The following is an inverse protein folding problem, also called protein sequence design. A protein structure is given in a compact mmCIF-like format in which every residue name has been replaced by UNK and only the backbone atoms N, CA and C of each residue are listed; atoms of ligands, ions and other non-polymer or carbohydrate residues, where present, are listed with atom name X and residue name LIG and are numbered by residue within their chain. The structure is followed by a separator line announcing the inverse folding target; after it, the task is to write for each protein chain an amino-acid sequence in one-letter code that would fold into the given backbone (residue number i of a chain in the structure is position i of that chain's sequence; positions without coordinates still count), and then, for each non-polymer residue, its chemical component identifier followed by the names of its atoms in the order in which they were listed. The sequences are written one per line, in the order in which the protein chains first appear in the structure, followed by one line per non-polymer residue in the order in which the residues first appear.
data_IF_328025776931
#
_entry.id   IF_328025776931
#
_cell.length_a   1.000
_cell.length_b   1.000
_cell.length_c   1.000
_cell.angle_alpha   90.00
_cell.angle_beta   90.00
_cell.angle_gamma   90.00
#
_symmetry.space_group_name_H-M   'P 1'
#
loop_
_entity.id
_entity.type
_entity.pdbx_description
1 polymer ?
#
# COMPACT_ATOMS: atom_id res chain seq x y z
N UNK A 1 0.21 21.04 14.66
CA UNK A 1 1.82 20.82 13.72
C UNK A 1 2.83 20.13 14.50
N UNK A 2 3.34 20.30 15.52
CA UNK A 2 3.53 19.60 16.56
C UNK A 2 3.33 17.91 16.84
N UNK A 3 1.70 17.54 17.19
CA UNK A 3 1.96 16.15 17.05
C UNK A 3 2.20 15.02 16.08
N UNK A 4 1.31 16.04 14.70
CA UNK A 4 2.00 15.23 13.48
C UNK A 4 3.74 15.11 13.44
N UNK A 5 4.22 15.98 13.43
CA UNK A 5 5.55 15.62 13.56
C UNK A 5 6.49 14.44 14.23
N UNK A 6 5.74 14.50 15.78
CA UNK A 6 6.33 13.33 16.38
C UNK A 6 5.38 12.24 16.35
N UNK A 7 4.76 12.15 15.72
CA UNK A 7 4.09 11.02 15.10
C UNK A 7 4.47 10.16 13.76
N UNK A 8 5.20 11.52 12.92
CA UNK A 8 6.54 10.40 12.18
C UNK A 8 7.62 10.10 12.33
N UNK A 9 7.97 10.99 13.54
CA UNK A 9 9.77 10.90 13.80
C UNK A 9 10.14 9.49 13.94
N UNK A 10 9.40 8.17 14.98
CA UNK A 10 9.63 7.05 14.65
C UNK A 10 9.81 6.21 13.45
N UNK A 11 8.93 6.42 12.64
CA UNK A 11 9.00 6.42 11.29
C UNK A 11 10.02 5.96 10.43
N UNK A 12 10.54 7.48 10.66
CA UNK A 12 12.05 7.98 10.03
C UNK A 12 13.14 7.41 10.43
N UNK A 13 12.58 7.20 11.79
CA UNK A 13 14.03 6.13 12.57
C UNK A 13 14.08 4.71 12.31
N UNK A 14 12.86 4.19 11.55
CA UNK A 14 12.95 3.03 11.39
C UNK A 14 14.17 2.97 9.92
N UNK A 15 13.16 3.99 9.03
CA UNK A 15 14.39 4.03 8.07
C UNK A 15 15.60 4.14 8.04
N UNK A 16 15.88 5.20 8.48
CA UNK A 16 17.56 5.49 9.08
C UNK A 16 18.18 4.73 9.95
N UNK A 17 17.50 3.67 10.76
CA UNK A 17 18.09 2.67 11.67
C UNK A 17 18.39 1.25 10.28
N UNK A 18 17.59 1.10 9.41
CA UNK A 18 17.73 0.16 8.19
C UNK A 18 18.63 0.75 7.15
N UNK A 19 19.07 2.12 6.70
CA UNK A 19 19.93 2.86 6.32
C UNK A 19 21.14 2.72 6.89
N UNK A 20 21.39 2.76 8.39
CA UNK A 20 22.49 2.17 9.40
C UNK A 20 23.23 0.99 9.13
N UNK A 21 22.08 -0.10 9.27
CA UNK A 21 22.58 -1.49 8.68
C UNK A 21 22.90 -1.35 7.86
N UNK A 22 23.08 -0.78 6.63
CA UNK A 22 23.53 -0.89 5.24
C UNK A 22 24.56 -0.22 5.76
N UNK A 23 24.63 0.75 5.72
CA UNK A 23 26.16 1.90 5.77
C UNK A 23 27.06 1.06 6.37
N UNK A 24 26.79 0.46 7.95
CA UNK A 24 27.95 -0.14 8.52
C UNK A 24 27.88 -2.08 7.79
N UNK A 25 27.92 -1.66 6.88
CA UNK A 25 28.14 -3.61 6.01
C UNK A 25 27.19 -4.39 6.44
N UNK A 26 26.02 -4.82 7.39
CA UNK A 26 25.57 -5.46 8.74
C UNK A 26 25.34 -5.81 8.05
N UNK A 27 24.00 -5.44 6.73
CA UNK A 27 22.98 -5.91 5.58
C UNK A 27 23.01 -5.81 4.84
N UNK A 28 22.62 -6.41 3.90
CA UNK A 28 22.79 -6.57 2.25
C UNK A 28 21.34 -6.61 1.18
N UNK A 29 21.71 -6.40 0.49
CA UNK A 29 20.21 -6.90 -0.48
C UNK A 29 20.05 -7.66 -0.65
N UNK A 30 20.16 -8.94 -0.14
CA UNK A 30 19.31 -10.46 0.18
C UNK A 30 18.72 -9.84 1.11
N UNK A 31 18.89 -9.14 2.45
CA UNK A 31 18.01 -8.69 3.30
C UNK A 31 16.65 -7.73 3.06
N UNK A 32 17.13 -7.00 1.63
CA UNK A 32 15.59 -6.09 1.53
C UNK A 32 14.82 -7.99 0.83
N UNK A 33 15.53 -8.13 -0.06
CA UNK A 33 14.44 -8.98 -0.46
C UNK A 33 13.78 -9.90 0.37
N UNK A 34 14.38 -10.88 1.63
CA UNK A 34 13.74 -11.08 2.53
C UNK A 34 12.61 -10.23 3.59
N UNK A 35 13.19 -9.31 3.75
CA UNK A 35 12.45 -8.60 4.48
C UNK A 35 11.28 -8.05 3.58
N UNK A 36 11.10 -7.92 2.34
CA UNK A 36 9.86 -6.95 1.56
C UNK A 36 9.33 -8.72 1.25
N UNK A 37 9.45 -9.83 1.07
CA UNK A 37 8.91 -10.91 1.08
C UNK A 37 7.88 -11.57 2.27
N UNK A 38 9.18 -10.97 3.40
CA UNK A 38 7.97 -11.18 4.70
C UNK A 38 7.11 -10.45 5.06
N UNK A 39 7.18 -9.01 4.38
CA UNK A 39 6.12 -8.00 5.11
C UNK A 39 5.01 -8.49 3.98
N UNK A 40 5.36 -8.55 2.99
CA UNK A 40 4.19 -9.14 1.51
C UNK A 40 3.35 -10.44 1.89
N UNK A 41 3.79 -11.94 2.39
CA UNK A 41 3.79 -12.89 2.59
C UNK A 41 2.81 -13.12 3.82
N UNK A 42 3.37 -12.48 5.22
CA UNK A 42 3.35 -12.64 6.23
C UNK A 42 3.03 -11.90 6.93
N UNK A 43 3.40 -10.57 7.04
CA UNK A 43 3.07 -8.98 8.12
C UNK A 43 1.57 -8.65 7.65
N UNK A 44 1.83 -7.93 6.34
CA UNK A 44 0.70 -7.98 5.32
C UNK A 44 -0.79 -7.92 5.30
N UNK A 45 -1.04 -10.03 5.24
CA UNK A 45 -2.01 -10.80 5.62
C UNK A 45 -1.99 -10.72 6.66
N UNK A 46 -1.57 -10.50 7.89
CA UNK A 46 -1.94 -10.69 9.02
C UNK A 46 -2.53 -9.54 9.46
N UNK A 47 -1.86 -8.20 9.32
CA UNK A 47 -2.56 -7.16 9.36
C UNK A 47 -3.85 -6.75 8.85
N UNK A 48 -4.19 -7.10 7.97
CA UNK A 48 -5.48 -7.24 6.92
C UNK A 48 -5.93 -7.92 7.69
N UNK A 49 -6.28 -9.44 7.91
CA UNK A 49 -7.08 -10.25 8.46
C UNK A 49 -7.41 -9.50 9.93
N UNK A 50 -6.55 -9.40 11.03
CA UNK A 50 -6.39 -8.84 12.36
C UNK A 50 -7.34 -7.62 12.24
N UNK A 51 -6.74 -6.89 11.33
CA UNK A 51 -8.08 -5.59 11.67
C UNK A 51 -9.11 -6.15 11.16
N UNK A 52 -9.44 -6.39 9.73
CA UNK A 52 -10.56 -7.00 9.37
C UNK A 52 -11.67 -7.20 10.55
N UNK A 53 -10.76 -8.50 10.43
CA UNK A 53 -11.68 -9.55 12.28
C UNK A 53 -11.90 -8.52 13.33
N UNK A 54 -11.65 -7.51 13.98
CA UNK A 54 -11.91 -6.89 14.75
C UNK A 54 -12.57 -5.98 14.54
N UNK A 55 -12.95 -5.61 12.68
CA UNK A 55 -14.07 -4.51 12.91
C UNK A 55 -15.48 -4.82 13.14
N UNK A 56 -16.32 -3.86 13.21
CA UNK A 56 -17.35 -4.38 13.12
C UNK A 56 -18.05 -4.77 11.54
N UNK A 57 -19.09 -5.44 11.24
CA UNK A 57 -19.20 -5.79 10.18
C UNK A 57 -20.26 -4.64 9.50
N UNK A 58 -20.66 -3.68 10.23
CA UNK A 58 -21.14 -2.47 9.40
C UNK A 58 -20.06 -1.50 8.66
N UNK A 59 -19.45 -1.77 9.91
CA UNK A 59 -18.01 -1.15 9.20
C UNK A 59 -17.13 -1.61 7.88
N UNK A 60 -16.85 -2.48 7.54
CA UNK A 60 -16.75 -3.43 6.43
C UNK A 60 -17.49 -3.23 5.17
N UNK A 61 -18.54 -3.05 5.68
CA UNK A 61 -19.70 -2.71 3.99
C UNK A 61 -20.08 -1.67 4.16
N UNK A 62 -19.05 -0.47 4.51
CA UNK A 62 -19.57 0.77 4.62
C UNK A 62 -18.76 1.84 3.36
N UNK A 63 -20.25 1.78 2.44
CA UNK A 63 -20.40 2.13 0.82
C UNK A 63 -19.83 3.31 0.75
N UNK A 64 -19.72 4.62 1.66
CA UNK A 64 -18.75 5.50 1.93
C UNK A 64 -17.40 4.99 2.08
N UNK A 65 -16.75 4.15 2.38
CA UNK A 65 -15.45 4.44 2.60
C UNK A 65 -15.06 3.71 0.98
N UNK A 66 -15.72 2.47 0.22
CA UNK A 66 -15.98 1.98 -0.57
C UNK A 66 -15.62 3.28 -2.03
N UNK A 67 -16.44 3.39 -1.96
CA UNK A 67 -16.72 4.78 -2.93
C UNK A 67 -15.48 5.90 -2.83
N UNK A 68 -15.45 6.09 -1.71
CA UNK A 68 -14.22 6.78 -2.12
C UNK A 68 -13.08 6.68 -1.89
N UNK A 69 -12.58 5.10 -1.52
CA UNK A 69 -11.65 4.50 -1.95
C UNK A 69 -10.83 4.57 -3.22
N UNK A 70 -12.45 4.08 -4.19
CA UNK A 70 -12.61 3.79 -5.30
C UNK A 70 -12.27 5.41 -6.19
N UNK A 71 -12.91 6.39 -5.68
CA UNK A 71 -13.02 7.92 -6.24
C UNK A 71 -11.32 8.31 -6.50
N UNK A 72 -10.85 8.10 -5.31
CA UNK A 72 -8.89 8.71 -4.86
C UNK A 72 -7.98 7.85 -5.64
N UNK A 73 -8.59 6.55 -5.98
CA UNK A 73 -8.10 5.42 -6.77
C UNK A 73 -8.08 5.97 -7.98
N UNK A 74 -9.49 5.91 -8.64
CA UNK A 74 -10.01 6.99 -10.91
C UNK A 74 -9.25 8.08 -10.70
N UNK A 75 -8.98 8.80 -9.37
CA UNK A 75 -8.47 10.09 -9.64
C UNK A 75 -7.19 10.10 -9.55
N UNK A 76 -6.35 8.94 -8.86
CA UNK A 76 -5.15 9.05 -8.98
C UNK A 76 -4.67 8.94 -10.32
N UNK A 77 -5.45 7.82 -11.13
CA UNK A 77 -5.03 7.07 -12.37
C UNK A 77 -5.53 8.49 -13.50
N UNK A 78 -6.47 8.67 -13.22
CA UNK A 78 -7.06 9.96 -14.25
C UNK A 78 -5.66 11.20 -14.22
N UNK A 79 -5.48 11.30 -13.31
CA UNK A 79 -4.27 12.82 -13.12
C UNK A 79 -2.85 12.18 -13.64
N UNK A 80 -2.75 10.96 -13.49
CA UNK A 80 -1.52 9.73 -14.24
C UNK A 80 -1.51 9.90 -15.41
N UNK A 81 -2.57 9.75 -15.99
CA UNK A 81 -3.09 9.37 -17.43
C UNK A 81 -2.99 10.96 -18.10
N UNK A 82 -3.17 11.67 -17.62
CA UNK A 82 -3.24 13.40 -18.29
C UNK A 82 -1.98 13.29 -17.95
N UNK A 83 -0.93 13.81 -16.90
CA UNK A 83 0.33 13.77 -17.16
C UNK A 83 0.84 13.23 -18.12
N UNK A 84 0.66 11.68 -18.45
CA UNK A 84 1.07 11.02 -19.45
C UNK A 84 0.75 11.45 -21.01
N UNK A 85 -0.35 12.09 -21.08
CA UNK A 85 -0.66 12.65 -22.42
C UNK A 85 -0.23 13.97 -22.72
N UNK A 86 0.22 14.79 -21.25
CA UNK A 86 0.67 16.07 -21.45
C UNK A 86 1.97 16.53 -21.48
N UNK A 87 3.01 15.41 -21.55
CA UNK A 87 3.94 14.78 -21.55
C UNK A 87 4.33 14.29 -22.84
N UNK A 88 3.18 13.58 -23.87
CA UNK A 88 3.66 12.92 -24.61
C UNK A 88 4.21 11.55 -24.67
N UNK A 89 3.75 11.22 -23.55
CA UNK A 89 5.27 9.72 -23.22
C UNK A 89 4.65 8.90 -24.17
N UNK A 90 5.61 7.59 -24.42
CA UNK A 90 5.27 6.70 -24.74
C UNK A 90 3.89 5.48 -23.88
N UNK A 91 3.09 4.52 -24.57
CA UNK A 91 2.08 3.87 -23.43
C UNK A 91 2.70 3.33 -22.21
N UNK A 92 4.00 2.40 -22.79
CA UNK A 92 4.68 1.72 -21.87
C UNK A 92 4.70 2.69 -20.25
N UNK A 93 5.57 3.95 -20.37
CA UNK A 93 5.75 5.12 -19.35
C UNK A 93 4.50 5.36 -19.23
N UNK A 94 3.30 5.53 -19.65
CA UNK A 94 2.05 5.50 -19.15
C UNK A 94 1.47 5.16 -17.97
N UNK A 95 1.61 3.52 -18.57
CA UNK A 95 1.36 2.68 -17.47
C UNK A 95 2.33 2.81 -16.23
N UNK A 96 3.38 2.69 -16.36
CA UNK A 96 4.65 2.83 -15.04
C UNK A 96 3.88 4.14 -14.29
N UNK A 97 3.78 4.97 -14.84
CA UNK A 97 3.22 6.02 -14.11
C UNK A 97 1.79 6.13 -12.95
N UNK A 98 0.54 5.48 -14.11
CA UNK A 98 -0.27 4.96 -13.53
C UNK A 98 -0.05 3.98 -12.13
N UNK A 99 0.62 2.85 -12.62
CA UNK A 99 0.98 2.07 -11.04
C UNK A 99 1.63 2.95 -10.54
N UNK A 100 2.85 3.72 -10.80
CA UNK A 100 3.28 4.70 -9.36
C UNK A 100 2.48 5.54 -8.71
N UNK A 101 1.95 6.12 -9.32
CA UNK A 101 0.95 7.33 -8.75
C UNK A 101 -0.26 6.34 -7.82
N UNK A 102 -1.41 5.20 -8.04
CA UNK A 102 -1.58 4.48 -7.75
C UNK A 102 -1.43 3.56 -6.42
N UNK A 103 -0.16 3.03 -6.57
CA UNK A 103 0.94 2.53 -5.36
C UNK A 103 0.98 3.45 -4.47
N UNK A 104 0.38 3.50 -3.33
CA UNK A 104 0.76 4.19 -1.93
C UNK A 104 1.11 3.49 -1.04
N UNK A 105 1.87 3.80 0.17
CA UNK A 105 2.10 3.01 1.04
C UNK A 105 0.93 3.24 2.22
N UNK A 106 -0.05 2.60 1.91
CA UNK A 106 -0.74 3.03 3.07
C UNK A 106 -1.11 2.04 3.95
N UNK A 107 -0.59 0.65 4.01
CA UNK A 107 -0.70 -0.05 4.65
C UNK A 107 0.91 -0.01 5.78
N UNK A 108 1.84 0.35 5.00
CA UNK A 108 3.22 0.50 5.85
C UNK A 108 3.82 1.93 6.57
N UNK A 109 3.69 2.37 6.04
CA UNK A 109 3.53 4.17 6.41
C UNK A 109 1.86 4.53 7.00
N UNK A 110 1.08 4.52 6.26
CA UNK A 110 -0.34 5.35 6.52
C UNK A 110 -0.60 4.55 7.95
N UNK A 111 -1.59 3.48 7.96
CA UNK A 111 -1.85 2.98 9.05
C UNK A 111 -1.48 2.93 10.70
N UNK A 112 0.09 2.86 10.43
CA UNK A 112 0.24 3.37 12.16
C UNK A 112 0.95 4.97 12.02
N UNK A 113 1.26 5.67 11.00
CA UNK A 113 0.77 7.22 10.97
C UNK A 113 -0.56 7.84 11.74
N UNK A 114 -1.85 7.07 10.97
CA UNK A 114 -3.12 7.91 11.56
C UNK A 114 -3.46 6.95 12.56
N UNK A 115 -3.22 5.62 13.21
CA UNK A 115 -3.44 5.02 14.58
C UNK A 115 -2.54 5.52 15.93
N UNK A 116 -1.44 6.02 15.39
CA UNK A 116 -0.81 7.42 15.82
C UNK A 116 -1.53 9.06 16.91
N UNK A 117 -1.69 8.96 15.58
CA UNK A 117 -2.48 10.30 15.73
C UNK A 117 -4.33 10.43 16.37
N UNK A 118 -4.92 9.29 15.99
CA UNK A 118 -5.93 8.67 16.16
C UNK A 118 -6.09 7.36 16.94
N UNK A 119 -5.72 7.11 18.53
CA UNK A 119 -5.57 6.19 19.39
C UNK A 119 -7.42 5.51 19.13
N UNK A 120 -7.47 4.43 18.96
CA UNK A 120 -8.79 3.84 18.65
C UNK A 120 -9.22 3.60 17.23
N UNK A 121 -8.65 4.12 15.95
CA UNK A 121 -8.86 4.22 14.71
C UNK A 121 -8.86 3.07 13.94
N UNK A 122 -7.88 2.47 14.69
CA UNK A 122 -6.88 0.87 13.80
C UNK A 122 -8.28 -0.02 13.65
N UNK A 123 -9.38 -0.06 13.53
CA UNK A 123 -10.32 -1.00 13.18
C UNK A 123 -10.57 -0.42 11.60
N UNK A 124 -10.96 0.87 11.39
CA UNK A 124 -11.66 1.60 10.36
C UNK A 124 -10.23 2.08 9.38
N UNK A 125 -8.92 2.12 9.95
CA UNK A 125 -8.16 2.54 9.01
C UNK A 125 -7.73 1.39 8.43
N UNK A 126 -8.05 0.14 8.86
CA UNK A 126 -7.80 -1.60 8.47
C UNK A 126 -8.52 -1.68 7.46
N UNK A 127 -9.84 -1.40 7.28
CA UNK A 127 -10.57 -1.24 6.42
C UNK A 127 -10.75 -0.53 5.15
N UNK A 128 -10.19 0.78 5.54
CA UNK A 128 -9.72 1.65 4.27
C UNK A 128 -8.66 0.91 3.65
N UNK A 129 -7.30 0.48 4.31
CA UNK A 129 -6.22 0.16 3.89
C UNK A 129 -6.60 -1.46 2.77
N UNK A 130 -7.70 -2.00 3.30
CA UNK A 130 -7.74 -3.73 2.79
C UNK A 130 -8.69 -3.37 1.90
N UNK A 131 -10.02 -2.30 1.28
CA UNK A 131 -10.31 -2.02 0.76
C UNK A 131 -9.57 -1.44 -0.62
N UNK A 132 -8.55 -0.58 -0.19
CA UNK A 132 -7.65 -0.04 -1.13
C UNK A 132 -6.93 -1.06 -1.57
N UNK A 133 -6.21 -1.66 -1.20
CA UNK A 133 -5.63 -3.29 -1.56
C UNK A 133 -5.76 -3.79 -2.25
N UNK A 134 -7.18 -4.29 -2.11
CA UNK A 134 -8.33 -5.24 -2.98
C UNK A 134 -8.40 -4.47 -4.18
N UNK A 135 -8.89 -2.92 -4.20
CA UNK A 135 -9.54 -2.29 -5.49
C UNK A 135 -7.76 -2.26 -6.36
N UNK A 136 -6.54 -1.89 -5.61
CA UNK A 136 -5.39 -2.06 -6.03
C UNK A 136 -4.82 -3.29 -7.42
N UNK A 137 -4.78 -4.16 -6.16
CA UNK A 137 -4.32 -5.16 -6.77
C UNK A 137 -5.23 -6.06 -8.15
N UNK A 138 -6.64 -5.60 -8.02
CA UNK A 138 -7.78 -5.98 -8.76
C UNK A 138 -7.12 -5.13 -10.26
N UNK A 139 -6.81 -4.11 -9.96
CA UNK A 139 -7.34 -2.99 -11.36
C UNK A 139 -5.91 -2.96 -11.59
N UNK A 140 -4.07 -3.15 -10.85
CA UNK A 140 -3.06 -3.64 -11.48
C UNK A 140 -3.19 -5.07 -12.41
N UNK A 141 -3.77 -5.66 -11.58
CA UNK A 141 -3.74 -7.11 -12.73
C UNK A 141 -4.84 -6.99 -14.08
N UNK A 142 -5.29 -6.11 -13.83
CA UNK A 142 -6.02 -6.01 -15.05
C UNK A 142 -5.43 -4.89 -16.16
N UNK A 143 -4.74 -4.19 -15.60
CA UNK A 143 -3.61 -3.12 -16.57
C UNK A 143 -2.57 -3.98 -17.16
N UNK A 144 -2.37 -4.90 -16.01
CA UNK A 144 -0.96 -5.81 -16.53
C UNK A 144 -1.40 -6.92 -17.31
N UNK A 145 -2.66 -7.53 -17.51
CA UNK A 145 -3.36 -8.18 -18.52
C UNK A 145 -3.46 -7.69 -19.94
N UNK A 146 -3.71 -6.21 -19.92
CA UNK A 146 -4.24 -4.97 -21.28
C UNK A 146 -2.81 -4.97 -21.66
N UNK A 147 -1.66 -4.98 -20.73
CA UNK A 147 -0.68 -4.59 -21.41
C UNK A 147 0.13 -5.40 -21.86
N UNK A 148 0.18 -7.12 -21.42
CA UNK A 148 1.05 -7.74 -22.33
C UNK A 148 0.27 -8.92 -23.14
N UNK A 149 -1.26 -8.83 -23.23
CA UNK A 149 -2.02 -9.59 -23.91
C UNK A 149 -2.62 -8.80 -25.19
N UNK A 150 -3.33 -9.56 -26.34
CA UNK A 150 -3.58 -8.61 -27.16
C UNK A 150 -5.22 -8.37 -26.53
N UNK A 151 -5.98 -9.61 -26.58
CA UNK A 151 -7.02 -9.38 -25.17
C UNK A 151 -7.04 -9.61 -23.81
N UNK A 152 -8.14 -9.36 -23.25
CA UNK A 152 -8.12 -9.44 -21.42
C UNK A 152 -8.23 -10.52 -21.68
N UNK A 153 -8.16 -11.82 -21.19
CA UNK A 153 -9.12 -13.22 -20.47
C UNK A 153 -9.33 -13.22 -18.71
N UNK A 154 -10.29 -12.80 -18.73
CA UNK A 154 -11.03 -12.73 -17.71
C UNK A 154 -10.24 -13.97 -16.89
N UNK A 155 -10.82 -15.08 -17.29
CA UNK A 155 -9.90 -16.22 -16.76
C UNK A 155 -8.85 -15.82 -16.32
N UNK A 156 -7.96 -15.60 -16.84
CA UNK A 156 -6.44 -15.36 -16.16
C UNK A 156 -6.62 -14.32 -15.12
N UNK A 157 -7.63 -13.55 -15.30
CA UNK A 157 -7.57 -12.47 -14.46
C UNK A 157 -7.81 -13.17 -12.56
N UNK A 158 -9.50 -13.98 -12.80
CA UNK A 158 -9.85 -14.59 -11.73
C UNK A 158 -8.82 -15.43 -11.11
N UNK A 159 -7.89 -16.37 -12.11
CA UNK A 159 -7.21 -17.28 -11.55
C UNK A 159 -5.89 -16.41 -10.77
N UNK A 160 -5.40 -15.31 -11.57
CA UNK A 160 -4.21 -14.49 -10.22
C UNK A 160 -5.11 -13.98 -9.39
N UNK A 161 -6.11 -13.40 -9.31
CA UNK A 161 -6.33 -12.62 -8.42
C UNK A 161 -7.33 -14.21 -7.00
N UNK A 162 -7.82 -15.13 -7.47
CA UNK A 162 -7.54 -16.36 -6.45
C UNK A 162 -6.33 -16.78 -5.97
N UNK A 163 -4.77 -16.63 -6.52
CA UNK A 163 -4.20 -16.86 -6.05
C UNK A 163 -3.26 -15.72 -5.55
N UNK A 164 -3.56 -14.41 -5.42
CA UNK A 164 -2.88 -13.32 -4.63
C UNK A 164 -3.82 -13.46 -3.24
N UNK A 165 -2.57 -14.05 -2.38
CA UNK A 165 -2.46 -14.01 -1.18
C UNK A 165 -3.26 -12.69 -0.34
N UNK A 166 -3.39 -11.58 -0.63
CA UNK A 166 -3.77 -10.35 0.28
C UNK A 166 -5.21 -10.88 -0.50
N UNK A 167 -6.08 -11.32 -1.65
CA UNK A 167 -7.37 -11.08 -1.85
C UNK A 167 -7.92 -12.41 -1.05
N UNK A 168 -7.72 -13.71 -1.04
CA UNK A 168 -7.53 -14.63 -0.39
C UNK A 168 -7.53 -14.16 0.96
N UNK A 169 -6.90 -13.42 1.46
CA UNK A 169 -7.17 -12.99 3.22
C UNK A 169 -8.14 -11.91 3.72
N UNK A 170 -8.19 -11.15 2.53
CA UNK A 170 -9.42 -10.27 2.62
C UNK A 170 -11.05 -11.17 2.36
N UNK A 171 -10.73 -12.39 1.46
CA UNK A 171 -11.99 -12.92 1.47
C UNK A 171 -11.98 -14.22 2.95
N UNK A 172 -11.48 -14.30 3.29
CA UNK A 172 -11.11 -15.09 4.75
C UNK A 172 -11.63 -14.04 5.87
N UNK A 173 -11.26 -12.89 5.89
CA UNK A 173 -11.47 -11.84 6.90
C UNK A 173 -12.93 -12.41 7.01
N UNK A 174 -13.53 -11.75 5.72
CA UNK A 174 -14.96 -11.73 5.16
C UNK A 174 -15.61 -12.61 6.03
N UNK A 175 -15.08 -13.81 5.51
CA UNK A 175 -16.29 -14.83 6.04
C UNK A 175 -16.03 -15.52 7.21
N UNK A 176 -15.07 -14.77 8.01
CA UNK A 176 -14.78 -14.90 9.53
C UNK A 176 -15.74 -14.00 10.28
N UNK A 177 -15.97 -12.89 9.73
CA UNK A 177 -16.76 -11.72 10.31
C UNK A 177 -17.97 -11.93 9.65
N UNK A 178 -18.69 -12.41 8.80
CA UNK A 178 -20.39 -12.75 8.44
C UNK A 178 -20.57 -14.31 9.31
N UNK A 179 -19.64 -14.83 9.33
CA UNK A 179 -20.08 -16.47 10.03
C UNK A 179 -20.12 -15.89 11.56
N UNK A 180 -19.52 -15.01 12.25
CA UNK A 180 -19.59 -14.71 13.41
C UNK A 180 -18.03 -15.80 14.61
N UNK A 181 -17.68 -16.22 13.36
CA UNK A 181 -16.44 -17.93 14.26
C UNK A 181 -15.41 -16.53 15.05
N UNK A 182 -15.68 -17.51 16.20
CA UNK A 182 -14.62 -16.79 17.19
C UNK A 182 -13.62 -17.40 16.88
N UNK A 183 -12.24 -16.54 16.83
CA UNK A 183 -11.16 -16.97 16.71
C UNK A 183 -10.79 -17.16 18.03
N UNK A 184 -9.71 -18.30 18.12
CA UNK A 184 -9.21 -18.88 19.59
C UNK A 184 -8.22 -17.53 19.73
N UNK A 185 -8.29 -17.00 21.62
CA UNK A 185 -7.23 -15.74 22.09
C UNK A 185 -5.61 -16.05 21.77
N UNK A 186 -5.48 -17.32 21.10
CA UNK A 186 -3.94 -17.79 21.42
C UNK A 186 -3.29 -17.63 19.80
N UNK A 187 -4.60 -18.09 18.85
CA UNK A 187 -4.23 -17.66 17.42
C UNK A 187 -4.50 -16.16 16.93
N UNK A 188 -5.51 -15.52 17.56
CA UNK A 188 -5.61 -13.81 17.59
C UNK A 188 -4.30 -12.95 18.01
N UNK A 189 -3.78 -13.14 19.30
CA UNK A 189 -2.68 -12.67 19.36
C UNK A 189 -1.26 -13.09 18.99
N UNK A 190 -1.39 -14.22 18.15
CA UNK A 190 -0.37 -14.64 17.12
C UNK A 190 0.08 -13.78 15.69
N UNK A 191 -1.61 -13.51 15.20
CA UNK A 191 -2.02 -12.42 14.14
C UNK A 191 -1.61 -11.51 14.70
N UNK A 192 -2.39 -10.62 15.87
CA UNK A 192 -1.77 -9.26 16.24
C UNK A 192 -0.52 -9.07 16.14
N UNK A 193 0.77 -9.99 16.77
CA UNK A 193 2.26 -9.95 16.92
C UNK A 193 2.40 -10.06 15.04
N UNK A 194 2.25 -10.87 14.31
CA UNK A 194 2.53 -10.25 13.19
C UNK A 194 2.07 -9.28 12.39
N UNK A 195 1.03 -9.34 12.86
CA UNK A 195 0.43 -7.60 12.22
C UNK A 195 1.36 -6.82 12.63
N UNK A 196 2.28 -6.38 13.90
CA UNK A 196 2.48 -5.68 14.09
C UNK A 196 3.78 -4.99 13.84
N UNK A 197 4.64 -6.53 13.17
CA UNK A 197 5.69 -6.30 12.25
C UNK A 197 5.42 -5.81 11.14
N UNK A 198 4.60 -5.70 10.22
CA UNK A 198 4.26 -5.32 8.92
C UNK A 198 4.81 -3.68 8.53
N UNK A 199 4.53 -2.82 9.31
CA UNK A 199 5.50 -1.53 9.08
C UNK A 199 7.14 -1.64 9.27
N UNK A 200 7.76 -1.72 10.49
CA UNK A 200 8.95 -2.19 10.99
C UNK A 200 9.70 -2.76 9.98
N UNK A 201 9.19 -3.72 9.58
CA UNK A 201 10.36 -4.92 8.55
C UNK A 201 10.12 -4.15 7.26
N UNK A 202 9.20 -3.43 6.67
CA UNK A 202 9.43 -2.74 5.72
C UNK A 202 10.03 -1.55 5.09
N UNK A 203 9.90 -0.98 6.75
CA UNK A 203 10.35 0.64 6.35
C UNK A 203 12.09 0.42 6.68
N UNK A 204 12.31 -1.01 7.61
CA UNK A 204 13.91 -0.75 7.68
C UNK A 204 14.21 -1.47 6.28
N UNK A 205 13.86 -2.67 5.88
CA UNK A 205 14.41 -3.15 4.39
C UNK A 205 14.04 -1.32 3.58
N UNK A 206 13.04 -0.82 3.50
CA UNK A 206 13.29 0.85 2.46
C UNK A 206 14.77 1.72 3.09
N UNK A 207 15.19 1.52 4.55
CA UNK A 207 15.93 2.38 4.84
C UNK A 207 18.03 1.54 3.91
N UNK A 208 17.33 -0.12 4.17
CA UNK A 208 18.78 -0.95 3.33
C UNK A 208 18.76 -0.29 1.95
N UNK A 209 17.21 0.09 1.38
CA UNK A 209 18.09 -0.05 0.25
C UNK A 209 18.26 1.17 -0.22
N UNK A 210 17.78 2.36 0.60
CA UNK A 210 18.20 3.66 0.18
C UNK A 210 19.79 3.73 0.13
N UNK A 211 20.53 3.23 0.20
CA UNK A 211 22.17 3.19 0.24
C UNK A 211 22.32 3.05 -1.28
N UNK A 212 21.73 2.46 -2.07
CA UNK A 212 22.13 2.68 -3.54
C UNK A 212 22.43 4.26 -3.97
N UNK A 213 23.19 4.66 -4.59
CA UNK A 213 23.41 6.00 -5.19
C UNK A 213 22.48 6.07 -6.35
N UNK A 214 22.08 7.39 -6.28
CA UNK A 214 20.94 7.84 -7.45
C UNK A 214 21.90 8.36 -8.80
N UNK A 215 21.44 7.28 -10.24
CA UNK A 215 22.50 7.54 -11.27
C UNK A 215 21.19 9.37 -11.54
N UNK A 216 22.07 10.14 -11.99
CA UNK A 216 21.60 11.58 -12.51
C UNK A 216 21.51 11.31 -13.64
N UNK A 217 22.50 10.35 -14.46
CA UNK A 217 22.27 10.88 -15.32
C UNK A 217 21.61 9.48 -16.43
N UNK A 218 20.69 8.75 -15.39
CA UNK A 218 19.56 8.31 -15.81
C UNK A 218 18.54 8.85 -16.51
N UNK A 219 18.08 8.68 -18.06
CA UNK A 219 16.89 9.59 -18.35
C UNK A 219 15.55 9.13 -18.05
N UNK A 220 15.75 8.32 -16.81
CA UNK A 220 14.56 8.25 -16.04
C UNK A 220 14.48 9.22 -14.82
N UNK A 221 15.29 10.20 -14.80
CA UNK A 221 15.33 10.65 -13.66
C UNK A 221 14.19 12.03 -13.38
N UNK A 222 14.37 12.84 -14.20
CA UNK A 222 13.10 13.76 -14.53
C UNK A 222 11.64 13.16 -14.27
N UNK A 223 11.97 11.74 -14.48
CA UNK A 223 10.59 11.08 -14.44
C UNK A 223 9.97 10.97 -13.07
N UNK A 224 11.00 10.40 -12.72
CA UNK A 224 10.65 9.95 -10.77
C UNK A 224 10.55 11.93 -10.40
N UNK A 225 11.26 12.67 -10.36
CA UNK A 225 10.77 14.29 -9.91
C UNK A 225 9.68 14.24 -10.22
N UNK A 226 8.94 13.92 -11.51
CA UNK A 226 7.39 15.02 -12.02
C UNK A 226 6.65 13.25 -10.98
N UNK A 227 6.33 12.32 -10.85
CA UNK A 227 5.63 11.52 -9.96
C UNK A 227 6.07 11.77 -8.79
N UNK A 228 7.31 12.10 -7.75
CA UNK A 228 7.42 12.58 -6.67
C UNK A 228 6.37 13.62 -6.67
N UNK A 229 6.40 14.86 -7.64
CA UNK A 229 5.67 16.17 -7.04
C UNK A 229 4.59 15.57 -7.24
N UNK A 230 3.80 14.96 -8.48
CA UNK A 230 2.47 14.10 -8.39
C UNK A 230 1.79 13.94 -6.92
N UNK A 231 2.95 12.56 -6.23
CA UNK A 231 2.72 11.68 -5.09
C UNK A 231 2.43 12.78 -4.17
N UNK A 232 3.67 14.07 -3.69
CA UNK A 232 3.43 14.51 -2.68
C UNK A 232 2.96 16.13 -2.74
N UNK A 233 2.67 16.55 -3.60
CA UNK A 233 1.93 17.79 -3.79
C UNK A 233 0.49 17.53 -4.48
N UNK A 234 0.54 17.25 -6.07
CA UNK A 234 -0.60 17.21 -6.49
C UNK A 234 -2.13 16.04 -5.67
N UNK A 235 -1.75 15.11 -5.90
CA UNK A 235 -2.51 14.31 -5.03
C UNK A 235 -2.99 14.71 -3.98
N UNK A 236 -1.92 15.05 -2.85
CA UNK A 236 -2.64 15.94 -1.76
C UNK A 236 -3.46 16.73 -1.66
N UNK A 237 -3.03 17.84 -3.07
CA UNK A 237 -3.66 19.14 -2.81
C UNK A 237 -5.09 18.83 -3.79
N UNK A 238 -5.33 17.59 -4.64
CA UNK A 238 -6.43 17.04 -5.04
C UNK A 238 -7.51 16.79 -3.87
N UNK A 239 -6.87 15.88 -3.06
CA UNK A 239 -7.93 15.52 -1.85
C UNK A 239 -8.15 16.05 -1.00
N UNK A 240 -7.75 17.07 -0.47
CA UNK A 240 -8.14 19.05 -0.04
C UNK A 240 -8.60 19.46 -0.44
N UNK A 241 -9.08 19.39 -1.87
CA UNK A 241 -10.09 20.68 -2.96
C UNK A 241 -11.38 19.16 -2.83
N UNK A 242 -11.23 17.86 -3.29
CA UNK A 242 -12.27 17.15 -3.26
C UNK A 242 -13.31 17.01 -1.42
N UNK A 243 -11.79 17.54 -0.56
CA UNK A 243 -12.90 17.22 0.66
C UNK A 243 -13.28 18.34 1.48
N UNK A 244 -13.22 19.48 0.20
CA UNK A 244 -13.84 20.95 0.87
C UNK A 244 -15.09 21.38 -0.30
N UNK A 245 -15.40 19.89 -1.20
CA UNK A 245 -16.30 20.50 -1.85
C UNK A 245 -17.83 19.38 -1.63
#
# INVERSE_FOLDING_TARGET
MLPIFLATVPIFFLIAFGFLLRFFKFADSSWVITLNKFGLWVSLPALIFYNLTHTDPAGIFNWTIIFTNLGLLVAAMMLALLTGKLLGLKRHLVNTYVICVITGNVAYLGFPFITSLYPGSGGAVGVHVSIYLAILFTFGLFILERSTAKRVSWQRIVRHMVGNPLLITIGLSVAVVVTGFHIPAVIDETLRLLATTASPVVLIALGIFMVRPLDHTDPSFLHVITLTIIKLLALPLLFVIVSLL
#
